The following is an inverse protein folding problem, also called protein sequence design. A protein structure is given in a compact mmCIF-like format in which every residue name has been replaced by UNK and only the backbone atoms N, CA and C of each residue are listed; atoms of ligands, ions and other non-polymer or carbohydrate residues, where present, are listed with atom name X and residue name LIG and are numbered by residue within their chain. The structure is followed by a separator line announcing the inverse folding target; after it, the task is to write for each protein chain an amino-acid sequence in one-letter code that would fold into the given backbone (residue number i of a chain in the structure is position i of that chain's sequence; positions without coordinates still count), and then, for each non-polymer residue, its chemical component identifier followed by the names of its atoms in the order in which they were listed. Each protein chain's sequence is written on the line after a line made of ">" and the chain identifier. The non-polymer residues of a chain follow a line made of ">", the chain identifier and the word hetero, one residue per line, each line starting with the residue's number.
data_IF_338068381454
#
_entry.id   IF_338068381454
#
_cell.length_a   1.000
_cell.length_b   1.000
_cell.length_c   1.000
_cell.angle_alpha   90.00
_cell.angle_beta   90.00
_cell.angle_gamma   90.00
#
_symmetry.space_group_name_H-M   'P 1'
#
loop_
_entity.id
_entity.type
_entity.pdbx_description
1 polymer ?
#
# COMPACT_ATOMS: atom_id res chain seq x y z
N UNK A 1 27.52 8.67 -1.90
CA UNK A 1 28.54 7.28 -1.97
C UNK A 1 28.89 6.12 -1.68
N UNK A 2 28.61 6.22 -0.38
CA UNK A 2 28.78 5.14 0.25
C UNK A 2 27.69 3.29 0.06
N UNK A 3 26.35 4.32 -0.28
CA UNK A 3 25.24 3.67 -0.68
C UNK A 3 25.48 2.41 -2.17
N UNK A 4 26.28 3.13 -2.96
CA UNK A 4 26.18 2.84 -4.44
C UNK A 4 27.71 1.72 -4.13
N UNK A 5 28.69 1.70 -3.30
CA UNK A 5 29.63 0.98 -2.96
C UNK A 5 29.48 -0.16 -2.83
N UNK A 6 28.52 -0.37 -1.83
CA UNK A 6 27.87 -1.45 -0.73
C UNK A 6 27.28 -2.32 -2.20
N UNK A 7 25.92 -1.33 -3.21
CA UNK A 7 25.34 -2.24 -3.84
C UNK A 7 26.73 -3.13 -5.06
N UNK A 8 27.40 -2.43 -5.17
CA UNK A 8 28.72 -3.25 -6.02
C UNK A 8 29.04 -4.48 -5.65
N UNK A 9 29.10 -4.77 -4.58
CA UNK A 9 29.55 -6.00 -3.47
C UNK A 9 28.69 -6.50 -2.94
N UNK A 10 27.60 -6.35 -2.93
CA UNK A 10 26.14 -7.41 -2.70
C UNK A 10 25.73 -8.13 -3.63
N UNK A 11 25.62 -9.16 -3.42
CA UNK A 11 24.73 -9.76 -4.99
C UNK A 11 23.33 -9.62 -4.77
N UNK A 12 22.42 -9.52 -5.72
CA UNK A 12 21.28 -9.44 -6.06
C UNK A 12 20.36 -10.12 -5.38
N UNK A 13 20.98 -11.58 -5.12
CA UNK A 13 19.82 -12.37 -4.12
C UNK A 13 19.88 -11.76 -2.97
N UNK A 14 21.07 -11.43 -2.49
CA UNK A 14 20.87 -11.34 -0.91
C UNK A 14 20.29 -9.75 -0.28
N UNK A 15 20.23 -8.71 -1.54
CA UNK A 15 19.49 -7.83 -1.94
C UNK A 15 17.60 -7.90 -2.04
N UNK A 16 17.10 -9.23 -2.68
CA UNK A 16 16.10 -9.52 -2.49
C UNK A 16 15.69 -10.44 -1.40
N UNK A 17 16.41 -11.37 -0.75
CA UNK A 17 16.56 -11.30 0.69
C UNK A 17 16.19 -11.08 2.02
N UNK A 18 17.13 -9.96 1.82
CA UNK A 18 17.05 -8.33 2.40
C UNK A 18 15.26 -7.94 2.20
N UNK A 19 15.19 -7.24 1.28
CA UNK A 19 13.88 -7.08 0.78
C UNK A 19 12.61 -7.69 1.40
N UNK A 20 12.86 -8.83 1.21
CA UNK A 20 11.76 -9.84 1.10
C UNK A 20 11.69 -10.28 2.62
N UNK A 21 12.21 -10.33 3.68
CA UNK A 21 12.40 -10.16 5.16
C UNK A 21 12.02 -9.28 5.82
N UNK A 22 12.46 -7.87 5.34
CA UNK A 22 11.84 -6.65 5.78
C UNK A 22 10.39 -6.60 5.52
N UNK A 23 9.50 -7.54 4.29
CA UNK A 23 7.86 -7.24 4.14
C UNK A 23 7.62 -8.12 5.06
N UNK A 24 8.08 -9.16 5.33
CA UNK A 24 7.71 -10.64 6.30
C UNK A 24 7.48 -9.82 7.56
N UNK A 25 8.58 -9.20 8.47
CA UNK A 25 8.73 -8.56 9.83
C UNK A 25 7.46 -7.52 9.48
N UNK A 26 7.36 -6.50 8.49
CA UNK A 26 6.26 -5.50 8.69
C UNK A 26 5.19 -6.27 8.91
N UNK A 27 4.65 -7.86 7.76
CA UNK A 27 3.18 -7.94 7.59
C UNK A 27 3.32 -8.70 9.50
N UNK A 28 3.94 -9.37 9.83
CA UNK A 28 4.33 -9.77 11.00
C UNK A 28 3.76 -8.84 12.62
N UNK A 29 4.95 -7.70 12.05
CA UNK A 29 4.66 -6.30 13.16
C UNK A 29 3.45 -5.74 13.53
N UNK A 30 2.75 -6.34 12.43
CA UNK A 30 1.25 -5.42 11.86
C UNK A 30 0.08 -6.07 12.25
N UNK A 31 0.24 -7.53 12.55
CA UNK A 31 -0.58 -8.85 12.85
C UNK A 31 -1.43 -8.99 11.50
N UNK A 32 -0.66 -9.20 10.43
CA UNK A 32 -1.24 -9.41 9.18
C UNK A 32 -2.97 -9.03 8.57
N UNK A 33 -2.53 -7.35 8.41
CA UNK A 33 -4.29 -6.91 8.45
C UNK A 33 -4.14 -7.63 6.59
N UNK A 34 -3.60 -7.03 5.79
CA UNK A 34 -3.60 -7.20 4.10
C UNK A 34 -4.54 -9.21 4.39
N UNK A 35 -4.38 -9.98 5.07
CA UNK A 35 -4.79 -11.40 5.01
C UNK A 35 -6.24 -11.48 6.07
N UNK A 36 -6.83 -10.38 5.89
CA UNK A 36 -7.85 -10.16 6.98
C UNK A 36 -9.04 -9.33 6.13
N UNK A 37 -8.90 -8.72 4.80
CA UNK A 37 -9.88 -7.77 3.95
C UNK A 37 -9.29 -7.94 2.66
N UNK A 38 -10.10 -7.76 1.94
CA UNK A 38 -9.41 -7.96 0.22
C UNK A 38 -8.62 -6.72 0.04
N UNK A 39 -7.19 -6.99 -0.63
CA UNK A 39 -6.79 -5.78 -1.28
C UNK A 39 -6.73 -5.84 -2.72
N UNK A 40 -7.00 -4.69 -3.53
CA UNK A 40 -6.87 -4.50 -5.09
C UNK A 40 -5.61 -3.88 -5.33
N UNK A 41 -4.85 -4.12 -5.90
CA UNK A 41 -3.56 -3.57 -6.48
C UNK A 41 -3.99 -2.51 -7.79
N UNK A 42 -3.71 -1.33 -8.07
CA UNK A 42 -4.07 -0.85 -9.25
C UNK A 42 -2.82 -0.02 -9.87
N UNK A 43 -2.29 -0.96 -10.99
CA UNK A 43 -1.03 -0.64 -11.34
C UNK A 43 -1.62 -0.15 -13.08
N UNK A 44 -0.29 0.72 -14.05
CA UNK A 44 -0.86 0.83 -15.39
C UNK A 44 0.13 2.11 -15.29
N UNK A 45 0.34 2.42 -16.73
CA UNK A 45 0.95 4.10 -17.00
C UNK A 45 0.20 4.98 -16.51
N UNK A 46 -1.10 5.09 -16.67
CA UNK A 46 -2.15 6.27 -16.91
C UNK A 46 -3.63 5.75 -15.80
N UNK A 47 -4.45 6.53 -15.81
CA UNK A 47 -5.28 6.12 -14.67
C UNK A 47 -5.62 5.54 -13.72
N UNK A 48 -4.28 5.28 -12.84
CA UNK A 48 -4.51 4.52 -11.92
C UNK A 48 -5.08 4.90 -10.88
N UNK A 49 -5.02 6.08 -10.59
CA UNK A 49 -5.66 7.39 -9.20
C UNK A 49 -7.17 7.21 -9.40
N UNK A 50 -7.77 7.71 -10.98
CA UNK A 50 -9.08 7.54 -11.43
C UNK A 50 -9.46 6.62 -11.10
N UNK A 51 -8.51 5.19 -11.41
CA UNK A 51 -9.52 4.01 -11.22
C UNK A 51 -9.61 3.20 -9.85
N UNK A 52 -8.80 3.71 -9.10
CA UNK A 52 -9.15 3.74 -7.47
C UNK A 52 -10.07 4.07 -7.14
N UNK A 53 -10.43 5.55 -7.80
CA UNK A 53 -11.25 6.16 -7.42
C UNK A 53 -12.76 5.77 -7.49
N UNK A 54 -12.84 5.54 -9.01
CA UNK A 54 -14.13 4.60 -9.35
C UNK A 54 -14.30 3.49 -8.62
N UNK A 55 -13.39 2.54 -8.38
CA UNK A 55 -13.24 1.47 -7.28
C UNK A 55 -13.95 1.68 -5.86
N UNK A 56 -13.61 2.83 -5.67
CA UNK A 56 -13.67 2.97 -3.98
C UNK A 56 -15.26 3.25 -4.38
N UNK A 57 -15.56 4.10 -5.09
CA UNK A 57 -17.24 4.65 -4.83
C UNK A 57 -18.15 3.66 -5.15
N UNK A 58 -17.56 2.92 -6.54
CA UNK A 58 -18.69 1.61 -6.75
C UNK A 58 -18.72 0.51 -5.29
N UNK A 59 -17.57 0.17 -4.67
CA UNK A 59 -17.44 -0.72 -3.17
C UNK A 59 -18.60 -0.28 -2.00
N UNK A 60 -18.23 1.29 -2.19
CA UNK A 60 -19.02 2.37 -0.41
C UNK A 60 -20.04 2.36 -1.50
N UNK A 61 -21.32 2.27 -2.36
CA UNK A 61 -22.10 2.67 -3.16
C UNK A 61 -22.87 1.09 -2.73
N UNK A 62 -22.24 -0.23 -2.94
CA UNK A 62 -22.61 -1.40 -2.44
C UNK A 62 -22.32 -1.73 -1.02
N UNK A 63 -22.25 -0.57 -0.05
CA UNK A 63 -22.38 -0.49 1.48
C UNK A 63 -20.89 -1.13 2.19
N UNK A 64 -19.67 -1.37 1.44
CA UNK A 64 -18.62 -1.75 1.87
C UNK A 64 -17.56 -0.83 2.69
N UNK A 65 -16.97 -0.99 3.54
CA UNK A 65 -15.89 0.13 4.30
C UNK A 65 -14.87 0.01 2.77
N UNK A 66 -14.14 1.01 2.61
CA UNK A 66 -13.16 0.97 1.84
C UNK A 66 -11.89 1.24 2.17
N UNK A 67 -11.07 1.68 2.47
CA UNK A 67 -9.74 2.15 2.08
C UNK A 67 -8.82 2.42 0.86
N UNK A 68 -8.30 3.33 0.81
CA UNK A 68 -7.79 3.48 -0.32
C UNK A 68 -6.67 4.74 -0.74
N UNK A 69 -5.24 4.06 -1.00
CA UNK A 69 -4.32 4.75 -1.05
C UNK A 69 -3.78 5.49 -2.56
N UNK A 70 -3.45 6.46 -3.02
CA UNK A 70 -3.86 7.20 -4.00
C UNK A 70 -2.41 7.54 -3.80
N UNK A 71 -1.86 8.21 -5.35
CA UNK A 71 -0.62 9.11 -5.23
C UNK A 71 -1.25 10.61 -5.02
N UNK A 72 -2.34 11.21 -4.54
CA UNK A 72 -3.06 12.48 -4.02
C UNK A 72 -3.69 12.06 -2.90
N UNK A 73 -4.50 11.24 -2.68
CA UNK A 73 -5.18 10.86 -1.10
C UNK A 73 -4.56 9.49 -0.60
N UNK A 74 -5.29 9.78 0.69
CA UNK A 74 -5.50 8.87 1.72
C UNK A 74 -6.98 8.83 2.06
N UNK A 75 -7.74 7.18 2.20
CA UNK A 75 -8.86 7.42 3.01
C UNK A 75 -9.16 6.12 3.60
N UNK A 76 -9.45 6.00 4.98
CA UNK A 76 -9.72 4.95 6.03
C UNK A 76 -11.68 5.40 6.53
N UNK A 77 -12.51 4.61 5.93
CA UNK A 77 -13.62 4.37 5.59
C UNK A 77 -13.94 5.98 5.65
N UNK A 78 -14.65 6.73 6.20
CA UNK A 78 -14.99 7.72 6.35
C UNK A 78 -14.13 9.34 6.06
N UNK A 79 -13.31 8.68 5.97
CA UNK A 79 -11.99 10.07 6.30
C UNK A 79 -11.14 10.00 5.19
N UNK A 80 -10.99 10.93 4.65
CA UNK A 80 -10.20 11.30 3.22
C UNK A 80 -9.28 12.37 3.37
N UNK A 81 -7.75 12.03 3.21
CA UNK A 81 -7.12 13.60 3.51
C UNK A 81 -5.94 13.81 1.90
N UNK A 82 -5.53 14.43 1.82
CA UNK A 82 -4.63 14.64 1.28
C UNK A 82 -3.03 14.06 1.44
N UNK A 83 -2.61 12.82 0.17
CA UNK A 83 -1.71 11.73 0.54
C UNK A 83 -0.29 13.31 0.50
N UNK A 84 0.00 13.28 1.95
CA UNK A 84 1.56 14.28 1.89
C UNK A 84 2.97 13.77 1.77
N UNK A 85 2.93 12.05 1.35
CA UNK A 85 4.08 11.62 1.18
C UNK A 85 4.44 11.96 0.06
N UNK A 86 4.31 12.38 -0.80
CA UNK A 86 4.71 12.18 -1.91
C UNK A 86 5.35 11.10 -2.73
N UNK A 87 4.86 10.02 -2.60
CA UNK A 87 5.09 9.02 -3.28
C UNK A 87 3.61 8.50 -3.42
N UNK A 88 3.57 7.44 -4.19
CA UNK A 88 2.69 6.76 -5.27
C UNK A 88 2.36 5.37 -3.90
N UNK A 89 3.42 4.37 -3.66
CA UNK A 89 3.24 3.34 -2.69
C UNK A 89 4.03 3.47 -1.54
N UNK A 90 3.69 3.54 -0.48
CA UNK A 90 4.28 3.73 1.00
C UNK A 90 5.35 2.69 1.09
N UNK A 91 6.02 3.26 2.35
CA UNK A 91 7.14 1.63 2.13
C UNK A 91 6.45 0.30 2.92
N UNK A 92 7.32 -0.34 3.08
CA UNK A 92 6.43 -1.75 3.40
C UNK A 92 5.70 -1.61 4.68
N UNK A 93 6.61 -1.22 5.79
CA UNK A 93 6.11 -0.67 7.34
C UNK A 93 4.66 -0.12 7.03
N UNK A 94 5.13 1.22 6.46
CA UNK A 94 4.04 2.57 6.42
C UNK A 94 2.56 1.60 5.83
N UNK A 95 2.85 0.65 4.45
CA UNK A 95 2.11 0.21 3.76
C UNK A 95 1.30 -0.79 4.56
N UNK A 96 1.91 -1.86 5.71
CA UNK A 96 1.45 -2.53 6.77
C UNK A 96 0.87 -2.27 7.94
N UNK A 97 1.21 -0.72 8.14
CA UNK A 97 0.45 0.23 9.49
C UNK A 97 -1.01 1.06 9.12
N UNK A 98 -0.86 1.47 7.50
CA UNK A 98 -2.01 1.68 7.30
C UNK A 98 -3.21 1.07 6.86
N UNK A 99 -2.55 -0.19 6.10
CA UNK A 99 -4.04 -1.52 6.54
C UNK A 99 -4.69 -1.72 7.61
N UNK A 100 -3.34 -1.73 8.48
CA UNK A 100 -3.95 -2.28 10.65
C UNK A 100 -4.86 -1.06 10.59
N UNK A 101 -4.89 -0.14 10.02
CA UNK A 101 -5.57 1.00 10.38
C UNK A 101 -7.05 1.11 9.79
N UNK A 102 -7.26 1.10 8.35
CA UNK A 102 -8.35 0.54 7.63
C UNK A 102 -8.88 -0.46 8.25
N UNK A 103 -8.29 -1.90 8.44
CA UNK A 103 -8.89 -2.83 9.71
C UNK A 103 -9.27 -2.51 10.39
N UNK A 104 -8.95 -1.50 11.80
CA UNK A 104 -9.25 -1.35 12.85
C UNK A 104 -10.38 -0.29 12.47
N UNK A 105 -10.43 0.57 11.47
CA UNK A 105 -11.79 1.46 11.23
C UNK A 105 -13.00 0.24 10.69
N UNK A 106 -12.66 -0.90 10.34
CA UNK A 106 -13.91 -1.67 9.92
C UNK A 106 -13.82 -1.74 8.40
N UNK A 107 -12.97 -1.29 7.62
CA UNK A 107 -13.08 -1.75 6.11
C UNK A 107 -12.71 -2.82 5.85
N UNK A 108 -12.97 -2.94 4.84
CA UNK A 108 -13.09 -4.85 4.62
C UNK A 108 -12.48 -4.71 3.06
N UNK A 109 -12.11 -3.46 2.48
CA UNK A 109 -11.62 -3.71 1.08
C UNK A 109 -10.58 -2.89 1.34
N UNK A 110 -9.24 -2.90 0.96
CA UNK A 110 -8.25 -1.87 0.77
C UNK A 110 -7.74 -1.52 -0.75
N UNK A 111 -7.22 -0.44 -1.35
CA UNK A 111 -7.27 -0.53 -2.53
C UNK A 111 -6.31 0.59 -2.77
N UNK A 112 -4.93 -0.06 -3.42
CA UNK A 112 -3.52 0.34 -3.07
C UNK A 112 -3.24 0.80 -4.69
N UNK A 113 -3.15 1.78 -4.85
CA UNK A 113 -2.44 2.17 -5.99
C UNK A 113 -0.56 2.09 -6.20
N UNK A 114 -0.21 1.26 -6.94
CA UNK A 114 0.80 0.57 -7.13
C UNK A 114 1.66 1.03 -8.51
N UNK A 115 2.61 1.47 -8.21
CA UNK A 115 3.47 2.05 -9.30
C UNK A 115 4.58 0.93 -9.77
N UNK A 116 4.54 0.85 -10.69
CA UNK A 116 5.55 -0.44 -11.48
C UNK A 116 7.09 0.00 -11.59
N UNK A 117 7.73 0.87 -10.37
CA UNK A 117 8.73 1.15 -10.26
C UNK A 117 9.22 0.20 -9.13
#
# INVERSE_FOLDING_TARGET
>A
MIKILIKKFIPKFVLSWYHYSLAILAKWFYGNPSGKMIVVGVTGTAGKSSTSYFIAQILENAGLKVGMTTTTLFKIADKEWLNNKKMTMLGRFQTQKLLKQMLKAGCTVAIIETSSE
#
